data_IF_387789483277
#
_entry.id   IF_387789483277
#
_cell.length_a   1.000
_cell.length_b   1.000
_cell.length_c   1.000
_cell.angle_alpha   90.00
_cell.angle_beta   90.00
_cell.angle_gamma   90.00
#
_symmetry.space_group_name_H-M   'P 1'
#
loop_
_entity.id
_entity.type
_entity.pdbx_description
1 polymer ?
#
# COMPACT_ATOMS: atom_id res chain seq x y z
N UNK A 1 15.64 -6.12 -1.62
CA UNK A 1 16.82 -4.52 -1.63
C UNK A 1 16.42 -4.00 -0.28
N UNK A 2 17.08 -2.67 0.15
CA UNK A 2 16.94 -2.25 1.37
C UNK A 2 15.39 -1.39 1.19
N UNK A 3 14.89 -0.41 2.37
CA UNK A 3 13.85 0.07 2.33
C UNK A 3 14.04 1.39 1.48
N UNK A 4 15.41 1.96 1.82
CA UNK A 4 15.68 3.37 0.69
C UNK A 4 15.81 2.81 -0.73
N UNK A 5 16.71 1.91 -0.89
CA UNK A 5 17.01 1.41 -2.61
C UNK A 5 15.43 1.06 -3.69
N UNK A 6 14.32 0.60 -2.29
CA UNK A 6 12.76 0.14 -3.03
C UNK A 6 12.28 1.82 -2.84
N UNK A 7 12.93 2.57 -2.01
CA UNK A 7 11.91 3.84 -2.48
C UNK A 7 12.71 4.81 -3.54
N UNK A 8 13.84 5.04 -3.84
CA UNK A 8 14.53 5.52 -5.01
C UNK A 8 14.08 4.55 -6.48
N UNK A 9 14.06 3.44 -6.03
CA UNK A 9 13.61 2.95 -7.58
C UNK A 9 12.27 3.44 -8.12
N UNK A 10 11.27 3.01 -7.24
CA UNK A 10 10.34 3.92 -7.22
C UNK A 10 10.02 5.16 -7.79
N UNK A 11 11.20 6.02 -6.49
CA UNK A 11 11.27 7.67 -7.56
C UNK A 11 11.64 8.01 -8.88
N UNK A 12 12.25 6.77 -9.27
CA UNK A 12 13.26 6.91 -10.42
C UNK A 12 12.26 6.23 -11.20
N UNK A 13 11.73 5.47 -11.37
CA UNK A 13 10.47 4.97 -12.21
C UNK A 13 9.52 5.96 -12.30
N UNK A 14 9.11 6.55 -11.13
CA UNK A 14 7.10 7.68 -11.12
C UNK A 14 8.41 8.83 -11.06
N UNK A 15 8.47 9.85 -11.53
CA UNK A 15 8.98 11.42 -10.79
C UNK A 15 7.90 11.31 -10.32
N UNK A 16 7.88 13.02 -9.50
CA UNK A 16 7.70 13.57 -8.22
C UNK A 16 5.82 14.06 -8.84
N UNK A 17 5.88 14.55 -10.13
CA UNK A 17 4.73 14.85 -10.87
C UNK A 17 3.54 13.95 -10.72
N UNK A 18 4.23 12.70 -11.20
CA UNK A 18 3.48 11.60 -11.44
C UNK A 18 2.77 10.90 -10.34
N UNK A 19 3.75 10.94 -9.50
CA UNK A 19 3.69 10.22 -7.60
C UNK A 19 2.60 11.34 -7.46
N UNK A 20 2.48 12.70 -6.93
CA UNK A 20 1.82 13.21 -6.70
C UNK A 20 -0.02 13.54 -7.19
N UNK A 21 0.41 13.01 -8.76
CA UNK A 21 -0.93 12.97 -9.36
C UNK A 21 -1.94 12.02 -8.74
N UNK A 22 -0.56 10.46 -9.31
CA UNK A 22 -1.70 9.54 -8.93
C UNK A 22 -2.17 9.15 -7.85
N UNK A 23 -1.82 9.85 -6.44
CA UNK A 23 -2.42 10.05 -5.18
C UNK A 23 -3.65 11.26 -5.06
N UNK A 24 -3.21 12.00 -5.93
CA UNK A 24 -4.55 13.48 -6.34
C UNK A 24 -5.74 12.86 -6.60
N UNK A 25 -5.41 11.82 -7.64
CA UNK A 25 -6.36 11.08 -8.64
C UNK A 25 -7.22 10.12 -7.73
N UNK A 26 -6.45 9.19 -6.97
CA UNK A 26 -6.95 8.03 -6.07
C UNK A 26 -8.17 9.30 -4.70
N UNK A 27 -7.73 10.28 -4.12
CA UNK A 27 -8.05 10.79 -3.37
C UNK A 27 -9.45 11.21 -3.62
N UNK A 28 -9.10 12.49 -5.07
CA UNK A 28 -10.34 12.57 -5.30
C UNK A 28 -11.59 11.39 -6.60
N UNK A 29 -11.04 10.20 -6.50
CA UNK A 29 -11.69 9.32 -7.12
C UNK A 29 -12.07 8.52 -5.93
N UNK A 30 -11.89 8.66 -4.42
CA UNK A 30 -12.62 7.86 -3.44
C UNK A 30 -13.51 8.81 -2.47
N UNK A 31 -13.71 9.95 -2.98
CA UNK A 31 -14.81 11.00 -2.99
C UNK A 31 -15.96 11.31 -3.72
N UNK A 32 -15.74 10.41 -5.01
CA UNK A 32 -16.27 10.33 -5.97
C UNK A 32 -17.51 9.40 -6.19
N UNK A 33 -18.15 9.21 -7.33
CA UNK A 33 -19.21 8.28 -7.42
C UNK A 33 -18.64 7.12 -8.71
N UNK A 34 -17.33 7.98 -9.56
CA UNK A 34 -16.82 6.99 -10.57
C UNK A 34 -15.98 5.88 -9.97
N UNK A 35 -16.51 4.71 -9.46
CA UNK A 35 -15.90 3.34 -9.21
C UNK A 35 -15.27 2.46 -10.26
N UNK A 36 -15.65 3.14 -11.18
CA UNK A 36 -14.65 2.14 -12.11
C UNK A 36 -13.31 3.33 -12.48
N UNK A 37 -13.20 4.44 -12.17
CA UNK A 37 -12.38 5.16 -12.96
C UNK A 37 -11.64 4.90 -11.18
N UNK A 38 -11.59 5.04 -10.39
CA UNK A 38 -11.51 4.16 -8.87
C UNK A 38 -11.02 2.84 -9.13
N UNK A 39 -11.40 1.84 -9.44
CA UNK A 39 -10.63 0.21 -10.01
C UNK A 39 -9.66 0.22 -10.45
N UNK A 40 -9.52 1.40 -11.19
CA UNK A 40 -8.65 1.11 -12.46
C UNK A 40 -7.34 1.46 -12.10
N UNK A 41 -7.66 2.83 -10.75
CA UNK A 41 -6.43 3.88 -10.09
C UNK A 41 -6.07 2.66 -8.99
N UNK A 42 -6.82 2.26 -8.05
CA UNK A 42 -6.40 1.33 -7.15
C UNK A 42 -5.67 -0.19 -7.97
N UNK A 43 -6.20 -0.24 -9.11
CA UNK A 43 -5.19 -1.88 -9.78
C UNK A 43 -3.89 -0.83 -10.42
N UNK A 44 -3.61 0.56 -10.75
CA UNK A 44 -2.05 0.69 -10.60
C UNK A 44 -1.80 0.13 -9.64
N UNK A 45 -2.28 1.25 -8.18
CA UNK A 45 -1.30 0.91 -6.67
C UNK A 45 -1.22 -0.01 -6.35
N UNK A 46 -2.03 -1.06 -6.78
CA UNK A 46 -2.03 -2.53 -6.28
C UNK A 46 -0.97 -3.44 -6.96
N UNK A 47 -0.52 -3.41 -8.19
CA UNK A 47 0.75 -3.44 -9.26
C UNK A 47 2.18 -3.31 -8.45
N UNK A 48 1.99 -1.55 -8.17
CA UNK A 48 3.10 -0.95 -7.51
C UNK A 48 3.77 -1.42 -6.33
N UNK A 49 2.18 -1.67 -5.55
CA UNK A 49 2.47 -2.43 -3.99
C UNK A 49 3.22 -3.88 -3.93
N UNK A 50 1.88 -4.72 -4.91
CA UNK A 50 2.83 -6.13 -5.81
C UNK A 50 4.47 -6.17 -5.93
N UNK A 51 4.97 -5.12 -6.47
CA UNK A 51 6.61 -4.92 -6.87
C UNK A 51 6.81 -4.66 -5.07
N UNK A 52 6.60 -3.98 -4.40
CA UNK A 52 6.84 -3.65 -2.88
C UNK A 52 6.92 -4.37 -1.90
N UNK A 53 6.26 -5.49 -2.16
CA UNK A 53 6.04 -6.75 -1.51
C UNK A 53 6.96 -7.64 -2.06
N UNK A 54 7.39 -7.91 -3.13
CA UNK A 54 8.39 -8.85 -3.69
C UNK A 54 9.83 -8.14 -2.93
N UNK A 55 10.35 -6.80 -3.51
CA UNK A 55 11.28 -6.43 -3.02
C UNK A 55 11.58 -6.58 -1.56
N UNK A 56 10.88 -6.27 -1.07
CA UNK A 56 10.80 -6.90 0.83
C UNK A 56 10.84 -7.65 1.28
N UNK A 57 10.81 -9.25 0.10
CA UNK A 57 10.43 -10.58 0.42
C UNK A 57 9.30 -10.93 1.49
N UNK A 58 8.15 -9.85 1.40
CA UNK A 58 7.14 -10.02 2.07
C UNK A 58 6.37 -10.89 2.09
N UNK A 59 5.97 -11.47 3.49
CA UNK A 59 4.76 -12.27 3.39
C UNK A 59 3.88 -12.39 4.54
N UNK A 60 3.07 -12.94 4.45
CA UNK A 60 1.93 -12.81 5.16
C UNK A 60 2.16 -13.36 6.20
N UNK A 61 2.30 -13.03 7.24
CA UNK A 61 2.39 -12.82 8.80
C UNK A 61 1.93 -13.92 9.55
N UNK A 62 2.17 -14.81 10.40
CA UNK A 62 0.97 -15.50 11.10
C UNK A 62 0.94 -15.19 12.41
N UNK A 63 1.05 -14.29 12.58
CA UNK A 63 0.92 -13.39 14.12
C UNK A 63 1.02 -11.82 13.79
N UNK A 64 0.17 -11.08 14.84
CA UNK A 64 0.67 -9.65 15.15
C UNK A 64 2.01 -9.18 15.67
N UNK A 65 2.71 -10.03 15.72
CA UNK A 65 4.22 -9.97 16.42
C UNK A 65 5.31 -10.06 15.28
N UNK A 66 4.94 -11.08 14.33
CA UNK A 66 5.89 -11.04 12.87
C UNK A 66 4.80 -9.79 11.85
N UNK A 67 4.36 -8.87 12.19
CA UNK A 67 3.78 -7.80 11.41
C UNK A 67 4.42 -6.88 10.89
N UNK A 68 4.98 -7.41 10.04
CA UNK A 68 5.99 -6.14 9.11
C UNK A 68 4.98 -5.07 8.28
N UNK A 69 5.47 -4.01 8.50
CA UNK A 69 4.81 -2.75 8.13
C UNK A 69 5.85 -1.70 7.06
N UNK A 70 6.74 -2.60 6.69
CA UNK A 70 7.95 -2.06 5.82
C UNK A 70 7.21 -1.98 4.63
N UNK A 71 6.50 -2.76 3.67
CA UNK A 71 6.12 -2.61 2.59
C UNK A 71 5.22 -1.48 2.67
N UNK A 72 4.05 -1.36 3.52
CA UNK A 72 3.19 0.16 3.70
C UNK A 72 4.00 1.39 3.47
N UNK A 73 4.75 1.10 4.55
CA UNK A 73 5.51 2.48 5.11
C UNK A 73 6.67 3.00 3.76
N UNK A 74 6.64 2.07 2.89
CA UNK A 74 7.48 2.13 1.68
C UNK A 74 6.69 3.04 0.28
N UNK A 75 5.37 2.82 0.42
CA UNK A 75 4.40 3.07 -0.02
C UNK A 75 4.43 4.54 0.57
N UNK A 76 3.60 4.71 1.42
CA UNK A 76 3.98 6.14 2.29
C UNK A 76 4.91 6.98 2.11
N UNK A 77 6.00 6.59 1.74
CA UNK A 77 7.04 7.60 1.82
C UNK A 77 7.37 8.15 0.35
N UNK A 78 6.59 6.86 -0.60
CA UNK A 78 6.93 7.53 -2.09
C UNK A 78 6.09 7.83 -2.58
N UNK A 79 4.89 7.63 -2.17
CA UNK A 79 3.63 8.43 -2.53
C UNK A 79 2.84 9.66 -1.30
N UNK A 80 3.21 10.90 -1.59
CA UNK A 80 2.83 11.88 -1.01
C UNK A 80 1.39 11.94 -0.42
N UNK A 81 1.31 12.26 0.97
CA UNK A 81 -0.63 11.67 1.13
C UNK A 81 -1.30 10.48 1.03
N UNK A 82 -0.52 9.05 0.74
CA UNK A 82 -1.00 8.28 -0.07
C UNK A 82 -1.74 7.61 1.41
N UNK A 83 -0.86 7.92 2.48
CA UNK A 83 -1.34 7.47 3.97
C UNK A 83 -2.80 8.23 4.54
N UNK A 84 -3.24 9.13 3.94
CA UNK A 84 -4.77 9.44 4.12
C UNK A 84 -5.62 8.92 3.08
N UNK A 85 -5.57 8.21 2.07
CA UNK A 85 -6.05 7.50 1.17
C UNK A 85 -6.66 6.05 1.96
N UNK A 86 -8.51 5.68 1.67
CA UNK A 86 -8.93 4.57 1.94
C UNK A 86 -7.91 3.39 1.76
N UNK A 87 -7.77 3.14 0.53
CA UNK A 87 -6.95 2.16 0.51
C UNK A 87 -5.37 2.02 0.93
N UNK A 88 -5.19 2.66 1.72
CA UNK A 88 -3.96 2.83 2.49
C UNK A 88 -4.15 2.26 3.66
N UNK A 89 -5.33 2.96 4.35
CA UNK A 89 -5.69 2.18 5.32
C UNK A 89 -6.71 1.01 5.62
N UNK A 90 -6.92 0.57 4.27
CA UNK A 90 -8.12 -0.67 4.26
C UNK A 90 -6.55 -1.99 4.39
N UNK A 91 -5.68 -1.55 3.40
CA UNK A 91 -4.08 -2.47 3.65
C UNK A 91 -3.91 -2.98 5.35
N UNK A 92 -3.94 -1.59 5.88
CA UNK A 92 -3.61 -1.61 7.50
C UNK A 92 -4.70 -2.06 8.17
N UNK A 93 -5.84 -2.78 7.66
CA UNK A 93 -6.98 -3.06 8.22
C UNK A 93 -7.08 -4.52 7.91
N UNK A 94 -6.98 -4.77 6.55
CA UNK A 94 -6.86 -6.32 6.31
C UNK A 94 -6.09 -7.03 7.28
N UNK A 95 -4.32 -6.08 7.05
CA UNK A 95 -3.61 -6.65 7.82
C UNK A 95 -3.42 -7.36 9.63
N UNK A 96 -4.07 -6.34 10.04
CA UNK A 96 -4.54 -6.43 11.57
C UNK A 96 -5.74 -7.63 11.60
N UNK A 97 -6.82 -7.47 10.93
CA UNK A 97 -7.58 -8.53 10.92
C UNK A 97 -7.57 -10.00 10.74
N UNK A 98 -6.46 -9.89 9.54
CA UNK A 98 -5.97 -11.24 9.36
C UNK A 98 -5.20 -11.91 10.52
N UNK A 99 -4.52 -11.00 11.17
CA UNK A 99 -4.03 -11.64 12.90
C UNK A 99 -5.34 -12.05 13.86
N UNK A 100 -5.90 -10.73 14.10
CA UNK A 100 -7.35 -11.45 15.04
C UNK A 100 -8.18 -12.15 14.59
N UNK A 101 -8.45 -12.74 13.39
CA UNK A 101 -9.04 -14.04 13.01
C UNK A 101 -8.45 -15.35 13.57
N UNK A 102 -7.07 -15.39 13.48
CA UNK A 102 -6.35 -16.51 14.04
C UNK A 102 -5.85 -16.57 15.10
N UNK A 103 -5.83 -15.23 16.23
CA UNK A 103 -6.24 -15.58 17.47
C UNK A 103 -7.72 -15.78 17.99
N UNK A 104 -8.77 -16.08 17.08
CA UNK A 104 -9.87 -16.62 17.77
C UNK A 104 -10.52 -17.72 17.50
N UNK A 105 -9.50 -18.12 16.67
CA UNK A 105 -9.70 -19.96 15.67
C UNK A 105 -8.75 -20.83 16.72
N UNK A 106 -8.00 -19.92 17.45
CA UNK A 106 -6.77 -21.16 18.27
C UNK A 106 -6.79 -20.85 19.62
N UNK A 107 -8.08 -20.25 19.97
CA UNK A 107 -8.80 -19.80 21.54
C UNK A 107 -9.67 -20.86 22.22
#
# INVERSE_FOLDING_TARGET
MKKEEIIDSIKAQYPRETRKQLVKVVLMHEKGTDMTALKETYTLIDRIFAYVLKECNWSMPASSEEWDNTPLEIMGESFPKLSESKWYKDQLLVAKNAIDVEMKENG
#
